data_IF_000666344023
#
_entry.id   IF_000666344023
#
_cell.length_a   1.000
_cell.length_b   1.000
_cell.length_c   1.000
_cell.angle_alpha   90.00
_cell.angle_beta   90.00
_cell.angle_gamma   90.00
#
_symmetry.space_group_name_H-M   'P 1'
#
loop_
_entity.id
_entity.type
_entity.pdbx_description
1 polymer ?
#
# COMPACT_ATOMS: atom_id res chain seq x y z
N UNK A 1 -1.03 -4.59 10.08
CA UNK A 1 -0.37 -3.41 9.38
C UNK A 1 -0.68 -4.19 7.73
N UNK A 2 -1.14 -3.73 6.90
CA UNK A 2 -1.56 -5.09 5.96
C UNK A 2 -1.28 -4.60 4.55
N UNK A 3 -0.90 -3.28 4.61
CA UNK A 3 -0.15 -2.64 3.21
C UNK A 3 1.03 -1.98 3.31
N UNK A 4 1.78 -1.80 2.58
CA UNK A 4 3.04 -1.04 2.58
C UNK A 4 2.81 -0.12 1.48
N UNK A 5 3.66 1.17 2.16
CA UNK A 5 3.63 2.11 0.74
C UNK A 5 4.23 1.49 -0.36
N UNK A 6 3.84 1.49 -1.67
CA UNK A 6 4.89 0.93 -2.96
C UNK A 6 5.73 1.87 -2.80
N UNK A 7 6.19 3.39 -2.30
CA UNK A 7 7.20 4.38 -2.99
C UNK A 7 8.33 4.85 -1.39
N UNK A 8 7.71 4.07 -0.29
CA UNK A 8 8.67 4.16 1.30
C UNK A 8 8.45 3.33 2.12
N UNK A 9 7.52 2.28 1.94
CA UNK A 9 7.69 1.22 2.69
C UNK A 9 6.97 1.34 3.77
N UNK A 10 6.00 2.30 4.05
CA UNK A 10 5.74 2.98 5.87
C UNK A 10 4.43 1.91 5.44
N UNK A 11 4.26 1.20 7.03
CA UNK A 11 3.11 0.82 7.36
C UNK A 11 1.78 1.30 6.95
N UNK A 12 0.93 0.48 6.68
CA UNK A 12 -0.72 1.53 6.53
C UNK A 12 -1.35 0.20 6.81
N UNK A 13 -2.87 0.47 7.40
CA UNK A 13 -3.64 -0.60 7.64
C UNK A 13 -4.89 -0.70 6.42
N UNK A 14 -5.41 -1.61 5.84
CA UNK A 14 -5.90 -1.80 4.92
C UNK A 14 -7.18 -1.27 5.17
N UNK A 15 -7.64 -1.08 6.45
CA UNK A 15 -9.13 0.06 6.87
C UNK A 15 -8.75 1.73 6.60
N UNK A 16 -7.77 2.37 6.52
CA UNK A 16 -7.59 3.25 5.84
C UNK A 16 -7.68 3.45 4.90
N UNK A 17 -7.86 2.65 3.25
CA UNK A 17 -8.51 2.98 2.42
C UNK A 17 -9.88 3.67 2.84
N UNK A 18 -10.66 2.53 3.48
CA UNK A 18 -12.05 3.14 3.53
C UNK A 18 -12.23 4.75 4.29
N UNK A 19 -11.50 5.00 4.50
CA UNK A 19 -11.39 6.69 5.40
C UNK A 19 -11.18 7.77 4.02
N UNK A 20 -11.21 7.08 3.13
CA UNK A 20 -10.40 8.33 1.43
C UNK A 20 -11.96 8.91 1.15
N UNK A 21 -12.51 9.62 1.33
CA UNK A 21 -13.59 10.56 1.02
C UNK A 21 -13.63 10.60 -0.15
N UNK A 22 -15.24 10.69 -0.61
CA UNK A 22 -15.52 10.38 -2.15
C UNK A 22 -14.78 9.36 -2.87
N UNK A 23 -14.68 8.16 -2.63
CA UNK A 23 -13.97 7.57 -3.38
C UNK A 23 -14.29 5.76 -3.17
N UNK A 24 -14.80 4.78 -4.25
CA UNK A 24 -14.57 3.58 -3.71
C UNK A 24 -13.63 2.96 -2.96
N UNK A 25 -13.33 1.96 -2.27
CA UNK A 25 -12.29 0.64 -1.92
C UNK A 25 -11.56 0.48 -2.89
N UNK A 26 -11.85 0.40 -3.92
CA UNK A 26 -11.22 -0.12 -5.24
C UNK A 26 -10.68 0.62 -6.09
N UNK A 27 -11.11 2.19 -5.72
CA UNK A 27 -10.41 3.58 -6.75
C UNK A 27 -9.56 4.06 -5.95
N UNK A 28 -9.67 3.98 -3.93
CA UNK A 28 -8.78 4.39 -3.35
C UNK A 28 -7.30 3.36 -3.28
N UNK A 29 -7.69 2.10 -3.25
CA UNK A 29 -6.60 0.89 -3.51
C UNK A 29 -5.84 1.38 -4.50
N UNK A 30 -6.23 1.54 -6.04
CA UNK A 30 -5.64 1.76 -7.12
C UNK A 30 -4.86 3.05 -7.23
N UNK A 31 -4.96 4.14 -6.42
CA UNK A 31 -4.02 4.94 -6.62
C UNK A 31 -3.55 5.03 -4.92
N UNK A 32 -3.85 4.18 -4.11
CA UNK A 32 -1.98 3.65 -3.06
C UNK A 32 -1.41 3.14 -3.41
N UNK A 33 -1.63 2.52 -5.00
CA UNK A 33 -0.43 1.48 -5.77
C UNK A 33 0.22 2.67 -6.62
N UNK A 34 -0.45 3.67 -6.42
CA UNK A 34 0.40 4.93 -7.52
C UNK A 34 0.98 5.90 -6.89
N UNK A 35 0.34 6.38 -5.57
CA UNK A 35 0.43 7.47 -4.97
C UNK A 35 1.25 7.32 -3.70
N UNK A 36 1.05 6.21 -3.13
CA UNK A 36 1.21 5.43 -1.74
C UNK A 36 0.67 5.90 -0.43
N UNK A 37 1.52 6.41 0.40
CA UNK A 37 0.93 6.83 1.46
C UNK A 37 0.79 8.77 1.74
N UNK A 38 0.76 9.19 0.60
CA UNK A 38 0.09 10.97 -0.19
C UNK A 38 -1.00 10.55 -0.28
N UNK A 39 -1.78 9.36 -0.48
CA UNK A 39 -3.31 9.30 -0.67
C UNK A 39 -4.02 10.09 0.81
N UNK A 40 -3.14 9.31 1.97
CA UNK A 40 -3.90 9.50 3.10
C UNK A 40 -3.30 11.20 3.39
N UNK A 41 -2.84 11.82 2.33
CA UNK A 41 -2.71 13.54 3.01
C UNK A 41 -1.06 12.73 3.79
N UNK A 42 -0.40 11.88 3.76
CA UNK A 42 0.94 11.88 4.68
C UNK A 42 1.97 12.16 3.74
N UNK A 43 3.15 12.51 4.37
CA UNK A 43 4.23 12.76 3.82
C UNK A 43 5.36 11.31 3.54
N UNK A 44 5.53 10.78 2.73
CA UNK A 44 6.64 9.60 2.62
C UNK A 44 7.59 9.91 3.72
N UNK A 45 8.10 8.42 4.48
CA UNK A 45 9.48 8.53 5.28
C UNK A 45 10.72 8.79 5.30
N UNK A 46 11.50 9.25 5.56
CA UNK A 46 13.19 9.45 5.40
C UNK A 46 13.68 9.32 6.26
N UNK A 47 14.58 7.55 6.25
CA UNK A 47 14.91 7.47 4.80
C UNK A 47 13.77 6.28 4.63
N UNK A 48 13.53 6.01 3.31
CA UNK A 48 12.81 4.98 3.00
C UNK A 48 13.13 3.65 3.51
N UNK A 49 12.29 3.15 3.38
CA UNK A 49 12.09 1.20 3.27
C UNK A 49 12.11 1.22 2.04
N UNK A 50 13.08 0.73 1.66
CA UNK A 50 13.28 0.66 -0.26
C UNK A 50 12.75 -1.00 -0.88
N UNK A 51 13.44 -1.76 0.06
CA UNK A 51 13.17 -3.11 0.13
C UNK A 51 11.93 -3.79 0.55
N UNK A 52 11.13 -2.92 1.32
CA UNK A 52 9.87 -3.51 1.59
C UNK A 52 8.85 -2.39 0.78
N UNK A 53 8.94 -1.25 0.10
CA UNK A 53 8.02 -0.69 -1.15
C UNK A 53 8.19 -1.41 -2.67
N UNK A 54 9.99 -1.94 -2.57
CA UNK A 54 10.00 -2.89 -4.11
C UNK A 54 9.06 -4.26 -4.13
N UNK A 55 9.06 -4.66 -2.62
CA UNK A 55 8.25 -5.95 -3.07
C UNK A 55 6.77 -5.35 -2.94
N UNK A 56 6.38 -4.73 -2.01
CA UNK A 56 4.66 -3.95 -2.22
C UNK A 56 4.78 -3.82 -3.27
N UNK A 57 5.42 -3.08 -4.31
CA UNK A 57 4.79 -2.35 -5.65
C UNK A 57 5.33 -4.18 -6.56
N UNK A 58 5.96 -4.76 -6.33
CA UNK A 58 5.71 -6.29 -6.91
C UNK A 58 5.16 -6.74 -6.46
N UNK A 59 3.93 -7.03 -5.58
CA UNK A 59 2.79 -7.83 -5.26
C UNK A 59 1.94 -6.94 -6.09
N UNK A 60 2.02 -6.11 -5.78
CA UNK A 60 0.54 -4.78 -6.13
C UNK A 60 0.50 -5.72 -7.92
N UNK A 61 1.70 -5.39 -8.85
CA UNK A 61 2.21 -5.33 -10.14
C UNK A 61 1.44 -6.85 -10.61
N UNK A 62 1.72 -8.22 -9.63
CA UNK A 62 1.64 -9.41 -9.94
C UNK A 62 0.20 -9.81 -9.69
N UNK A 63 -0.29 -9.13 -8.51
CA UNK A 63 -1.90 -9.67 -7.81
C UNK A 63 -2.70 -8.72 -7.73
N UNK A 64 -2.41 -7.54 -8.74
CA UNK A 64 -3.81 -7.00 -8.99
C UNK A 64 -4.16 -6.13 -8.04
N UNK A 65 -5.78 -6.50 -8.29
CA UNK A 65 -6.81 -6.02 -7.06
C UNK A 65 -7.16 -7.21 -5.83
N UNK A 66 -6.48 -8.22 -6.28
CA UNK A 66 -6.25 -9.15 -4.73
C UNK A 66 -5.51 -8.14 -3.71
N UNK A 67 -5.96 -7.64 -3.01
CA UNK A 67 -5.37 -6.58 -1.72
C UNK A 67 -5.49 -7.79 -0.66
N UNK A 68 -5.92 -8.79 -0.40
CA UNK A 68 -5.72 -9.75 0.95
C UNK A 68 -4.88 -10.45 0.32
N UNK A 69 -4.43 -11.22 -1.01
CA UNK A 69 -3.63 -11.97 -1.24
C UNK A 69 -2.00 -10.75 -1.35
N UNK A 70 -2.56 -9.33 -1.55
CA UNK A 70 -0.68 -8.88 -1.39
C UNK A 70 -0.65 -8.97 0.29
N UNK A 71 -1.59 -8.25 1.34
CA UNK A 71 -1.46 -8.14 2.75
C UNK A 71 -0.48 -9.50 3.02
N UNK A 72 -1.12 -10.66 2.62
CA UNK A 72 -0.51 -12.26 3.02
C UNK A 72 0.46 -12.59 3.02
N UNK A 73 1.00 -12.19 1.10
CA UNK A 73 2.02 -12.83 1.20
C UNK A 73 3.55 -11.14 1.68
N UNK A 74 2.94 -10.32 1.90
CA UNK A 74 3.30 -9.27 2.81
C UNK A 74 4.10 -10.51 4.16
N UNK A 75 2.95 -10.55 4.81
CA UNK A 75 3.88 -10.72 6.00
C UNK A 75 4.23 -12.06 5.93
N UNK A 76 4.48 -12.94 5.35
CA UNK A 76 5.23 -14.29 5.02
C UNK A 76 6.58 -13.30 4.31
N UNK A 77 6.97 -12.23 4.32
CA UNK A 77 8.21 -11.67 3.84
C UNK A 77 8.61 -10.98 5.18
N UNK A 78 7.67 -10.65 6.45
CA UNK A 78 8.54 -10.35 7.55
C UNK A 78 8.70 -11.25 8.67
#
# INVERSE_FOLDING_TARGET
>A
MDLYCTTCGEPWDLDTLHEVEGESFDSARNRFVIEGCRLFGASHNRPADTETAEKSAALFMLLGDDVDAVASFMEDFQ
#
